data_IF_518477538085
#
_entry.id   IF_518477538085
#
_cell.length_a   1.000
_cell.length_b   1.000
_cell.length_c   1.000
_cell.angle_alpha   90.00
_cell.angle_beta   90.00
_cell.angle_gamma   90.00
#
_symmetry.space_group_name_H-M   'P 1'
#
loop_
_entity.id
_entity.type
_entity.pdbx_description
1 polymer ?
#
# COMPACT_ATOMS: atom_id res chain seq x y z
N UNK A 1 5.54 11.92 -3.73
CA UNK A 1 4.96 11.65 -2.27
C UNK A 1 5.17 10.78 -1.48
N UNK A 2 5.63 11.06 -0.28
CA UNK A 2 6.58 10.37 1.02
C UNK A 2 5.89 9.25 1.11
N UNK A 3 6.21 8.35 1.46
CA UNK A 3 5.93 6.66 1.99
C UNK A 3 5.29 7.07 3.40
N UNK A 4 5.69 8.22 4.23
CA UNK A 4 5.53 8.63 5.49
C UNK A 4 4.29 9.15 5.56
N UNK A 5 3.91 10.20 4.50
CA UNK A 5 2.56 10.91 4.58
C UNK A 5 1.12 9.98 3.83
N UNK A 6 1.39 9.16 2.87
CA UNK A 6 0.59 7.79 2.79
C UNK A 6 0.36 7.56 4.07
N UNK A 7 0.95 7.00 5.00
CA UNK A 7 0.94 6.27 5.83
C UNK A 7 0.19 7.42 7.37
N UNK A 8 1.03 8.14 7.45
CA UNK A 8 -0.04 9.22 8.41
C UNK A 8 -1.25 9.66 8.13
N UNK A 9 -1.69 9.48 6.78
CA UNK A 9 -3.42 10.03 6.17
C UNK A 9 -4.07 8.49 6.71
N UNK A 10 -3.45 6.91 6.21
CA UNK A 10 -4.48 6.09 6.48
C UNK A 10 -4.07 5.64 8.16
N UNK A 11 -3.40 6.11 9.15
CA UNK A 11 -3.81 6.15 10.50
C UNK A 11 -5.03 7.54 10.44
N UNK A 12 -5.00 8.15 10.47
CA UNK A 12 -6.40 9.12 10.21
C UNK A 12 -7.86 8.35 9.46
N UNK A 13 -7.66 7.39 9.10
CA UNK A 13 -8.42 6.33 8.77
C UNK A 13 -8.92 5.17 9.19
N UNK A 14 -8.17 5.00 10.21
CA UNK A 14 -8.13 3.97 11.21
C UNK A 14 -9.60 3.65 11.96
N UNK A 15 -10.20 4.95 12.01
CA UNK A 15 -11.42 5.07 12.98
C UNK A 15 -12.71 4.39 11.95
N UNK A 16 -12.56 4.96 10.17
CA UNK A 16 -13.14 4.42 9.35
C UNK A 16 -13.37 2.64 9.27
N UNK A 17 -11.94 2.20 9.20
CA UNK A 17 -11.86 0.79 9.12
C UNK A 17 -12.51 0.35 10.56
N UNK A 18 -12.18 0.43 12.27
CA UNK A 18 -12.81 -0.04 13.08
C UNK A 18 -14.77 0.24 12.56
N UNK A 19 -14.96 1.22 11.88
CA UNK A 19 -16.65 1.12 11.82
C UNK A 19 -16.93 0.70 11.21
N UNK A 20 -16.22 -0.34 10.05
CA UNK A 20 -16.87 -0.95 9.12
C UNK A 20 -15.90 -2.52 9.13
N UNK A 21 -15.82 -2.36 10.82
CA UNK A 21 -15.96 -3.74 11.51
C UNK A 21 -17.35 -4.58 11.91
N UNK A 22 -17.95 -4.97 10.85
CA UNK A 22 -19.18 -5.52 11.36
C UNK A 22 -19.36 -7.23 11.99
N UNK A 23 -18.80 -7.35 12.78
CA UNK A 23 -18.70 -8.43 13.77
C UNK A 23 -19.51 -8.23 15.04
N UNK A 24 -20.79 -9.15 15.68
CA UNK A 24 -21.30 -8.54 16.72
C UNK A 24 -20.54 -8.86 17.92
N UNK A 25 -20.62 -8.09 18.20
CA UNK A 25 -19.70 -7.71 19.86
C UNK A 25 -20.59 -8.80 21.24
N UNK A 26 -19.62 -9.77 21.89
CA UNK A 26 -19.77 -10.26 22.69
C UNK A 26 -19.20 -9.94 23.68
N UNK A 27 -19.19 -9.90 25.22
CA UNK A 27 -18.91 -9.41 26.56
C UNK A 27 -18.05 -10.99 26.89
N UNK A 28 -18.09 -12.06 26.59
CA UNK A 28 -18.05 -12.82 27.23
C UNK A 28 -16.62 -13.07 27.25
N UNK A 29 -15.48 -13.22 28.04
CA UNK A 29 -13.92 -12.81 27.82
C UNK A 29 -13.36 -13.81 27.13
N UNK A 30 -13.88 -15.18 26.46
CA UNK A 30 -13.40 -16.03 25.27
C UNK A 30 -13.56 -15.72 23.92
N UNK A 31 -14.32 -14.84 23.95
CA UNK A 31 -14.95 -14.32 22.80
C UNK A 31 -14.92 -12.57 22.48
N UNK A 32 -14.66 -12.17 23.11
CA UNK A 32 -13.76 -10.80 23.49
C UNK A 32 -12.10 -11.06 23.06
N UNK A 33 -11.60 -12.18 23.45
CA UNK A 33 -10.50 -12.13 22.82
C UNK A 33 -9.89 -12.44 21.54
N UNK A 34 -11.49 -13.24 20.99
CA UNK A 34 -11.08 -13.89 19.51
C UNK A 34 -11.88 -12.31 18.58
N UNK A 35 -12.96 -11.43 19.22
CA UNK A 35 -13.38 -10.56 18.27
C UNK A 35 -11.91 -9.36 18.42
N UNK A 36 -11.32 -8.97 19.39
CA UNK A 36 -10.16 -8.14 19.29
C UNK A 36 -8.78 -8.99 18.21
N UNK A 37 -8.76 -9.86 18.01
CA UNK A 37 -7.83 -10.87 17.12
C UNK A 37 -8.38 -10.53 15.40
N UNK A 38 -9.74 -10.71 15.84
CA UNK A 38 -10.26 -10.32 14.05
C UNK A 38 -10.44 -8.99 14.30
N UNK A 39 -10.76 -8.51 14.84
CA UNK A 39 -10.50 -6.81 14.65
C UNK A 39 -9.38 -6.64 14.27
N UNK A 40 -8.05 -6.17 15.08
CA UNK A 40 -6.94 -6.20 14.92
C UNK A 40 -6.31 -6.99 13.63
N UNK A 41 -6.98 -7.64 12.85
CA UNK A 41 -6.75 -8.14 11.18
C UNK A 41 -7.53 -7.47 10.14
N UNK A 42 -8.54 -7.41 11.04
CA UNK A 42 -9.46 -6.76 9.63
C UNK A 42 -8.84 -5.26 9.44
N UNK A 43 -8.18 -4.25 10.66
CA UNK A 43 -7.34 -2.92 10.11
C UNK A 43 -6.05 -3.39 9.95
N UNK A 44 -5.28 -4.56 10.26
CA UNK A 44 -3.84 -4.67 9.17
C UNK A 44 -4.30 -4.44 7.77
N UNK A 45 -4.79 -5.57 7.70
CA UNK A 45 -5.65 -5.93 6.06
C UNK A 45 -5.78 -4.94 5.45
N UNK A 46 -6.61 -3.97 6.06
CA UNK A 46 -7.15 -2.64 5.26
C UNK A 46 -6.17 -1.47 5.41
N UNK A 47 -5.50 -1.77 6.47
CA UNK A 47 -4.76 -0.30 6.42
C UNK A 47 -3.72 -0.86 5.25
N UNK A 48 -3.20 -1.97 4.89
CA UNK A 48 -1.83 -2.72 4.16
C UNK A 48 -2.34 -2.55 2.86
N UNK A 49 -3.67 -2.95 2.48
CA UNK A 49 -4.16 -3.28 1.10
C UNK A 49 -4.33 -1.35 0.63
N UNK A 50 -4.74 -0.42 1.15
CA UNK A 50 -4.72 1.25 0.94
C UNK A 50 -3.38 1.59 0.61
N UNK A 51 -2.46 1.15 1.74
CA UNK A 51 -1.20 1.60 1.30
C UNK A 51 -0.77 1.50 -0.12
N UNK A 52 -0.61 -0.29 -0.10
CA UNK A 52 -0.17 -1.19 -1.72
C UNK A 52 -1.11 0.13 -2.72
N UNK A 53 -2.32 -0.48 -2.39
CA UNK A 53 -3.16 0.13 -3.94
C UNK A 53 -3.00 2.24 -4.07
N UNK A 54 -2.21 2.73 -3.32
CA UNK A 54 -1.57 4.58 -3.36
C UNK A 54 -0.44 4.36 -3.49
N UNK A 55 0.48 3.65 -3.02
CA UNK A 55 2.06 3.67 -2.88
C UNK A 55 2.42 3.07 -4.45
N UNK A 56 1.64 1.64 -5.02
CA UNK A 56 1.97 0.89 -6.46
C UNK A 56 1.75 1.49 -7.02
N UNK A 57 0.93 2.16 -7.42
CA UNK A 57 -0.26 3.24 -8.45
C UNK A 57 1.36 4.33 -8.61
N UNK A 58 1.63 5.11 -7.74
CA UNK A 58 2.33 6.26 -7.69
C UNK A 58 3.51 6.12 -8.37
N UNK A 59 4.14 4.62 -7.66
CA UNK A 59 5.68 4.44 -7.73
C UNK A 59 5.83 3.78 -9.40
N UNK A 60 4.68 3.07 -9.52
CA UNK A 60 4.27 2.70 -11.34
C UNK A 60 4.53 3.78 -12.33
N UNK A 61 3.51 4.68 -11.90
CA UNK A 61 3.81 6.00 -12.69
C UNK A 61 5.08 6.54 -12.70
N UNK A 62 5.53 6.67 -11.57
CA UNK A 62 6.93 7.41 -11.90
C UNK A 62 7.72 6.72 -12.45
N UNK A 63 7.85 5.25 -12.26
CA UNK A 63 8.77 4.53 -12.87
C UNK A 63 8.31 4.20 -14.70
N UNK A 64 7.27 4.25 -14.67
CA UNK A 64 6.52 4.29 -16.39
C UNK A 64 7.20 6.02 -17.24
N UNK A 65 7.43 6.64 -16.10
CA UNK A 65 7.67 8.43 -16.85
C UNK A 65 8.94 8.08 -16.78
N UNK A 66 10.11 7.57 -15.95
CA UNK A 66 11.44 7.58 -15.58
C UNK A 66 12.24 6.41 -16.93
N UNK A 67 11.28 5.40 -17.62
CA UNK A 67 11.74 4.75 -18.17
C UNK A 67 10.93 4.95 -19.41
N UNK A 68 10.44 5.87 -20.10
CA UNK A 68 9.72 6.61 -21.26
C UNK A 68 10.89 7.64 -21.20
N UNK A 69 11.22 8.70 -20.43
CA UNK A 69 12.52 9.32 -20.58
C UNK A 69 14.04 8.95 -21.04
N UNK A 70 13.87 7.76 -20.33
CA UNK A 70 15.30 6.99 -20.61
C UNK A 70 15.15 6.40 -21.93
N UNK A 71 14.01 6.00 -22.19
CA UNK A 71 14.10 5.84 -23.69
C UNK A 71 13.87 6.64 -24.54
N UNK A 72 13.39 7.83 -24.78
CA UNK A 72 13.40 9.28 -25.22
C UNK A 72 15.01 9.29 -25.51
N UNK A 73 15.06 9.35 -24.16
CA UNK A 73 16.93 9.89 -24.77
C UNK A 73 17.72 8.82 -25.49
N UNK A 74 17.69 7.87 -25.23
CA UNK A 74 18.39 6.28 -25.88
C UNK A 74 17.87 6.40 -27.73
N UNK A 75 16.87 6.83 -27.71
CA UNK A 75 16.64 6.98 -28.71
C UNK A 75 17.40 8.15 -30.05
N UNK A 76 17.44 9.58 -29.41
CA UNK A 76 18.50 10.32 -29.70
C UNK A 76 19.93 10.12 -30.12
N UNK A 77 20.22 8.86 -28.98
CA UNK A 77 21.69 8.40 -28.98
C UNK A 77 21.85 7.19 -30.43
N UNK A 78 20.80 6.70 -30.80
CA UNK A 78 20.85 5.46 -31.61
C UNK A 78 21.41 6.14 -33.19
N UNK A 79 22.03 6.02 -33.50
CA UNK A 79 22.85 6.16 -35.12
C UNK A 79 21.54 6.01 -35.99
N UNK A 80 21.23 6.08 -37.15
CA UNK A 80 19.80 5.97 -38.06
C UNK A 80 19.73 4.91 -38.40
N UNK A 81 21.17 4.79 -38.82
CA UNK A 81 21.28 2.80 -39.59
C UNK A 81 20.71 1.93 -39.03
N UNK A 82 20.33 2.17 -37.65
CA UNK A 82 20.60 1.24 -36.22
C UNK A 82 19.15 1.55 -35.48
N UNK A 83 18.45 2.60 -35.77
CA UNK A 83 16.84 2.60 -35.69
C UNK A 83 16.20 1.62 -35.33
N UNK A 84 16.33 0.69 -36.59
CA UNK A 84 15.18 -0.50 -36.50
C UNK A 84 15.72 -1.71 -35.13
N UNK A 85 16.67 -1.88 -35.19
CA UNK A 85 17.27 -2.30 -33.62
C UNK A 85 16.69 -1.89 -32.55
N UNK A 86 16.49 -0.83 -32.41
CA UNK A 86 15.81 -0.03 -31.19
C UNK A 86 14.84 -0.51 -30.44
N UNK A 87 13.74 -1.41 -30.83
CA UNK A 87 13.24 -2.06 -30.72
C UNK A 87 13.37 -3.39 -29.89
N UNK A 88 14.13 -3.88 -30.21
CA UNK A 88 14.81 -5.02 -28.91
C UNK A 88 15.45 -4.64 -27.86
N UNK A 89 15.96 -3.19 -27.78
CA UNK A 89 16.53 -2.83 -26.54
C UNK A 89 15.32 -2.15 -25.75
N UNK A 90 14.45 -1.77 -25.84
CA UNK A 90 12.92 -1.27 -24.91
C UNK A 90 12.46 -2.58 -24.04
N UNK A 91 12.57 -2.13 -22.78
CA UNK A 91 12.68 -2.73 -21.48
C UNK A 91 11.50 -3.14 -21.55
N UNK A 92 11.49 -4.83 -21.18
CA UNK A 92 10.42 -5.05 -20.65
C UNK A 92 9.09 -4.54 -19.97
N UNK A 93 7.58 -4.14 -20.69
CA UNK A 93 6.63 -3.59 -19.82
C UNK A 93 6.34 -4.33 -19.01
N UNK A 94 6.90 -5.00 -17.93
CA UNK A 94 6.31 -5.55 -16.64
C UNK A 94 5.75 -4.83 -15.76
N UNK A 95 4.19 -4.90 -15.06
CA UNK A 95 4.17 -3.48 -14.23
C UNK A 95 5.22 -3.90 -13.04
N UNK A 96 5.52 -2.78 -12.47
CA UNK A 96 6.50 -3.00 -10.90
C UNK A 96 5.96 -3.21 -9.98
N UNK A 97 5.89 -4.48 -9.20
CA UNK A 97 5.54 -4.69 -8.13
C UNK A 97 5.88 -4.09 -6.71
N UNK A 98 5.17 -4.11 -5.72
CA UNK A 98 5.96 -3.68 -4.90
C UNK A 98 5.30 -4.81 -3.47
N UNK A 99 6.30 -5.35 -2.95
CA UNK A 99 5.88 -5.85 -1.16
C UNK A 99 5.84 -4.63 -0.44
N UNK A 100 4.97 -4.87 0.93
CA UNK A 100 5.17 -3.89 1.66
C UNK A 100 5.01 -4.91 3.00
N UNK A 101 5.78 -4.73 3.63
CA UNK A 101 5.79 -5.49 5.18
C UNK A 101 5.15 -4.56 6.60
N UNK A 102 4.21 -4.38 6.25
CA UNK A 102 3.75 -3.36 7.80
C UNK A 102 3.83 -4.33 9.16
N UNK A 103 4.14 -4.05 10.36
CA UNK A 103 4.21 -4.47 11.47
C UNK A 103 3.70 -3.56 12.45
N UNK A 104 2.06 -4.22 12.12
CA UNK A 104 0.72 -3.73 12.82
C UNK A 104 0.93 -3.47 14.32
N UNK A 105 1.68 -4.74 15.17
CA UNK A 105 1.69 -4.45 16.24
C UNK A 105 2.41 -2.91 17.40
N UNK A 106 3.30 -2.76 16.36
CA UNK A 106 4.28 -1.40 16.69
C UNK A 106 3.41 -0.26 16.50
N UNK A 107 2.78 -0.19 15.26
CA UNK A 107 1.67 0.42 14.69
C UNK A 107 0.43 0.79 16.00
N UNK A 108 -0.38 -0.46 16.32
CA UNK A 108 -1.76 -0.02 17.01
C UNK A 108 -0.94 -0.43 18.77
N UNK A 109 0.11 -0.52 19.12
CA UNK A 109 0.67 -0.69 20.66
C UNK A 109 0.21 0.21 21.86
N UNK A 110 -0.43 1.35 21.55
CA UNK A 110 -0.74 2.45 21.94
C UNK A 110 -2.37 2.83 21.77
N UNK A 111 -3.04 1.99 21.04
CA UNK A 111 -4.33 1.51 20.79
C UNK A 111 -4.84 1.00 21.89
N UNK A 112 -5.59 2.29 22.83
CA UNK A 112 -6.41 2.15 23.87
C UNK A 112 -7.85 2.18 23.49
N UNK A 113 -8.42 0.83 23.37
CA UNK A 113 -9.74 0.97 23.17
C UNK A 113 -10.64 1.26 24.14
N UNK A 114 -11.18 2.34 24.33
CA UNK A 114 -11.95 2.78 25.60
C UNK A 114 -13.28 1.92 25.58
N UNK A 115 -13.51 1.32 25.90
CA UNK A 115 -14.75 0.49 25.99
C UNK A 115 -15.37 0.84 27.51
N UNK A 116 -15.59 1.90 27.62
CA UNK A 116 -16.22 2.67 28.58
C UNK A 116 -17.65 2.68 28.01
N UNK A 117 -18.28 1.60 28.12
CA UNK A 117 -20.14 1.70 28.09
C UNK A 117 -20.84 2.90 28.56
N UNK A 118 -20.92 3.92 27.86
CA UNK A 118 -22.42 4.81 28.36
C UNK A 118 -23.58 4.13 28.05
#
# INVERSE_FOLDING_TARGET
MKVSKALNEEIRRLSTLVDEFNLPFHPEQLVLNVYKKELHLHVETGLGSNLRARLSTALALNMEASQREMTERMDILIPANHKAASNIILPRRQPFEILYRLNCDNLCADFHEDLEFR
#
